data_IF_872111018332
#
_entry.id   IF_872111018332
#
_cell.length_a   1.000
_cell.length_b   1.000
_cell.length_c   1.000
_cell.angle_alpha   90.00
_cell.angle_beta   90.00
_cell.angle_gamma   90.00
#
_symmetry.space_group_name_H-M   'P 1'
#
loop_
_entity.id
_entity.type
_entity.pdbx_description
1 polymer ?
#
# COMPACT_ATOMS: atom_id res chain seq x y z
N UNK A 1 32.09 -47.89 -39.22
CA UNK A 1 30.60 -47.53 -39.12
C UNK A 1 31.01 -46.33 -38.01
N UNK A 2 30.33 -44.91 -38.49
CA UNK A 2 30.56 -43.55 -37.89
C UNK A 2 28.63 -43.70 -37.38
N UNK A 3 28.65 -43.57 -35.94
CA UNK A 3 27.21 -43.54 -35.54
C UNK A 3 26.70 -42.24 -35.35
N UNK A 4 25.69 -41.55 -36.27
CA UNK A 4 25.54 -39.97 -35.98
C UNK A 4 24.32 -40.03 -34.78
N UNK A 5 24.93 -39.15 -33.95
CA UNK A 5 24.34 -38.70 -32.32
C UNK A 5 23.28 -37.44 -33.24
N UNK A 6 21.79 -37.78 -33.25
CA UNK A 6 20.51 -36.53 -33.17
C UNK A 6 20.54 -36.02 -31.80
N UNK A 7 20.34 -34.60 -31.88
CA UNK A 7 20.26 -34.00 -30.36
C UNK A 7 18.54 -34.33 -30.11
N UNK A 8 18.38 -34.41 -29.00
CA UNK A 8 16.86 -34.18 -28.54
C UNK A 8 16.47 -32.86 -28.43
N UNK A 9 15.50 -32.47 -29.56
CA UNK A 9 15.00 -31.16 -29.34
C UNK A 9 13.82 -31.48 -27.75
N UNK A 10 14.35 -30.15 -26.47
CA UNK A 10 13.16 -30.52 -25.76
C UNK A 10 12.11 -29.62 -25.70
N UNK A 11 11.25 -30.12 -26.04
CA UNK A 11 10.16 -29.57 -26.20
C UNK A 11 9.80 -28.54 -25.08
N UNK A 12 9.00 -27.25 -25.00
CA UNK A 12 8.57 -26.70 -23.94
C UNK A 12 7.30 -27.41 -22.96
N UNK A 13 7.47 -27.54 -22.06
CA UNK A 13 6.62 -27.36 -21.36
C UNK A 13 5.14 -26.27 -21.02
N UNK A 14 4.08 -26.75 -22.07
CA UNK A 14 3.14 -25.95 -22.11
C UNK A 14 2.21 -26.33 -20.43
N UNK A 15 2.59 -25.22 -19.63
CA UNK A 15 1.97 -24.96 -18.14
C UNK A 15 0.59 -24.85 -18.19
N UNK A 16 -0.38 -25.81 -18.11
CA UNK A 16 -1.54 -25.66 -18.78
C UNK A 16 -2.27 -24.11 -17.43
N UNK A 17 -2.68 -22.75 -18.16
CA UNK A 17 -3.13 -21.76 -17.88
C UNK A 17 -4.10 -22.84 -16.53
N UNK A 18 -4.04 -21.87 -15.15
CA UNK A 18 -5.26 -22.43 -13.99
C UNK A 18 -6.59 -22.41 -14.08
N UNK A 19 -7.26 -23.02 -13.63
CA UNK A 19 -8.56 -22.84 -13.64
C UNK A 19 -9.13 -21.65 -13.53
N UNK A 20 -10.12 -21.04 -14.03
CA UNK A 20 -10.44 -19.35 -13.59
C UNK A 20 -10.92 -19.24 -11.86
N UNK A 21 -10.79 -18.54 -11.44
CA UNK A 21 -11.46 -18.24 -9.69
C UNK A 21 -12.90 -18.53 -9.56
N UNK A 22 -13.31 -19.48 -8.87
CA UNK A 22 -15.02 -19.69 -8.40
C UNK A 22 -15.54 -18.43 -8.06
N UNK A 23 -14.80 -17.38 -7.01
CA UNK A 23 -15.53 -16.30 -7.10
C UNK A 23 -14.45 -15.49 -7.64
N UNK A 24 -14.91 -14.28 -8.76
CA UNK A 24 -14.49 -13.75 -9.41
C UNK A 24 -14.40 -12.48 -9.34
N UNK A 25 -14.99 -11.98 -8.13
CA UNK A 25 -14.63 -10.37 -7.57
C UNK A 25 -15.18 -10.48 -5.84
N UNK A 26 -14.69 -9.81 -5.17
CA UNK A 26 -15.28 -9.86 -3.75
C UNK A 26 -14.85 -8.45 -3.14
N UNK A 27 -16.04 -7.86 -2.34
CA UNK A 27 -15.63 -6.40 -1.71
C UNK A 27 -15.98 -6.63 -0.19
N UNK A 28 -15.43 -5.16 0.42
CA UNK A 28 -16.37 -5.01 1.77
C UNK A 28 -16.43 -3.34 1.98
N UNK A 29 -17.89 -3.04 2.18
CA UNK A 29 -18.00 -1.87 2.31
C UNK A 29 -18.01 -1.76 4.22
N UNK A 30 -17.84 -0.50 4.82
CA UNK A 30 -18.29 -0.63 6.14
C UNK A 30 -19.01 1.19 6.04
N UNK A 31 -19.67 0.90 6.72
CA UNK A 31 -20.99 2.37 7.14
C UNK A 31 -21.46 1.70 8.73
N UNK A 32 -20.83 2.68 9.82
CA UNK A 32 -21.12 3.25 10.79
C UNK A 32 -21.78 1.91 11.52
N UNK A 33 -20.81 0.62 11.41
CA UNK A 33 -20.96 -0.50 12.30
C UNK A 33 -21.58 -1.71 11.59
N UNK A 34 -21.77 -1.28 9.94
CA UNK A 34 -22.57 -2.65 9.41
C UNK A 34 -21.46 -2.95 8.08
N UNK A 35 -20.82 -3.82 7.66
CA UNK A 35 -20.06 -4.63 7.11
C UNK A 35 -20.87 -4.90 5.93
N UNK A 36 -20.86 -4.31 4.70
CA UNK A 36 -21.97 -4.89 3.07
C UNK A 36 -20.61 -5.89 2.41
N UNK A 37 -20.72 -7.14 2.41
CA UNK A 37 -20.17 -8.21 1.69
C UNK A 37 -20.37 -8.57 0.62
N UNK A 38 -20.34 -8.27 -0.77
CA UNK A 38 -20.78 -8.50 -2.09
C UNK A 38 -19.69 -9.29 -2.48
N UNK A 39 -20.55 -10.48 -3.49
CA UNK A 39 -19.23 -11.28 -4.56
C UNK A 39 -20.17 -11.52 -5.85
N UNK A 40 -18.90 -12.33 -6.70
CA UNK A 40 -19.61 -12.62 -8.12
C UNK A 40 -18.51 -13.78 -7.79
N UNK A 41 -19.52 -14.93 -8.76
CA UNK A 41 -19.15 -16.14 -8.91
C UNK A 41 -18.79 -16.35 -10.50
N UNK A 42 -18.18 -17.17 -10.95
CA UNK A 42 -17.84 -17.49 -12.58
C UNK A 42 -19.15 -18.26 -12.71
N UNK A 43 -19.91 -18.99 -12.19
CA UNK A 43 -21.01 -19.41 -12.67
C UNK A 43 -22.17 -18.89 -11.60
N UNK A 44 -22.97 -17.94 -12.24
CA UNK A 44 -24.16 -16.78 -11.42
C UNK A 44 -25.22 -17.57 -10.53
N UNK A 45 -25.09 -17.72 -9.24
CA UNK A 45 -26.09 -18.34 -8.49
C UNK A 45 -25.39 -19.54 -7.93
N UNK A 46 -24.38 -19.32 -7.42
CA UNK A 46 -23.42 -20.60 -6.94
C UNK A 46 -23.65 -20.55 -6.04
N UNK A 47 -23.88 -21.33 -4.38
CA UNK A 47 -23.72 -21.49 -3.42
C UNK A 47 -22.04 -20.44 -2.98
N UNK A 48 -22.24 -19.53 -1.87
CA UNK A 48 -21.73 -18.76 -1.64
C UNK A 48 -21.26 -18.85 0.44
N UNK A 49 -20.41 -19.07 0.76
CA UNK A 49 -20.02 -19.68 1.92
C UNK A 49 -19.13 -18.19 2.63
N UNK A 50 -19.70 -17.29 3.59
CA UNK A 50 -18.81 -16.32 4.04
C UNK A 50 -18.35 -16.31 5.64
N UNK A 51 -17.10 -16.54 5.55
CA UNK A 51 -16.19 -16.57 7.19
C UNK A 51 -15.75 -15.01 7.58
N UNK A 52 -15.50 -15.06 8.88
CA UNK A 52 -15.33 -13.83 9.47
C UNK A 52 -13.99 -14.31 10.75
N UNK A 53 -13.34 -13.44 10.47
CA UNK A 53 -11.82 -13.33 11.76
C UNK A 53 -11.45 -12.11 12.00
N UNK A 54 -10.69 -11.63 13.37
CA UNK A 54 -10.07 -10.97 13.61
C UNK A 54 -8.30 -10.73 13.21
N UNK A 55 -7.91 -12.08 13.11
CA UNK A 55 -7.15 -12.26 12.46
C UNK A 55 -6.61 -12.51 10.90
N UNK A 56 -5.78 -11.68 10.12
CA UNK A 56 -6.05 -11.65 8.50
C UNK A 56 -5.40 -12.90 8.05
N UNK A 57 -4.65 -13.71 8.35
CA UNK A 57 -3.98 -14.74 8.75
C UNK A 57 -4.49 -16.00 8.94
N UNK A 58 -5.91 -15.79 9.42
CA UNK A 58 -6.54 -17.11 9.80
C UNK A 58 -6.92 -18.07 8.66
N UNK A 59 -6.04 -19.23 8.88
CA UNK A 59 -7.16 -20.51 8.09
C UNK A 59 -8.60 -20.60 7.49
N UNK A 60 -9.21 -20.87 6.84
CA UNK A 60 -10.47 -20.20 6.80
C UNK A 60 -11.39 -21.51 7.62
N UNK A 61 -10.79 -22.61 7.98
CA UNK A 61 -11.43 -23.77 8.81
C UNK A 61 -11.31 -23.03 9.89
N UNK A 62 -10.40 -21.98 10.84
CA UNK A 62 -10.72 -21.87 12.13
C UNK A 62 -11.49 -20.47 12.11
N UNK A 63 -11.79 -19.53 11.08
CA UNK A 63 -12.95 -18.71 10.93
C UNK A 63 -14.31 -18.96 11.67
N UNK A 64 -14.83 -18.07 11.85
CA UNK A 64 -16.56 -18.07 12.14
C UNK A 64 -16.92 -18.17 10.55
N UNK A 65 -17.49 -18.95 10.58
CA UNK A 65 -18.92 -18.97 9.38
C UNK A 65 -19.84 -17.64 9.74
N UNK A 66 -20.42 -16.81 8.94
CA UNK A 66 -21.35 -16.27 9.06
C UNK A 66 -22.81 -16.59 8.09
N UNK A 67 -22.27 -17.00 6.70
CA UNK A 67 -23.05 -17.04 5.84
C UNK A 67 -23.06 -18.31 5.26
N UNK A 68 -23.75 -19.58 5.10
CA UNK A 68 -23.95 -20.67 4.58
C UNK A 68 -24.82 -20.75 2.94
N UNK A 69 -24.21 -21.65 1.93
CA UNK A 69 -24.91 -21.71 0.77
C UNK A 69 -25.62 -20.50 0.24
N UNK A 70 -25.19 -19.32 0.50
CA UNK A 70 -25.52 -18.28 -0.04
C UNK A 70 -25.82 -17.97 -1.29
N UNK A 71 -26.73 -17.36 -2.26
CA UNK A 71 -27.11 -17.39 -3.39
C UNK A 71 -26.99 -16.00 -4.04
N UNK A 72 -27.84 -15.01 -3.00
CA UNK A 72 -27.95 -13.65 -3.56
C UNK A 72 -26.83 -12.38 -3.95
N UNK A 73 -25.88 -12.91 -3.52
CA UNK A 73 -24.54 -12.16 -3.92
C UNK A 73 -24.02 -11.03 -3.13
N UNK A 74 -24.59 -11.07 -2.15
CA UNK A 74 -24.58 -9.96 -1.24
C UNK A 74 -25.15 -10.52 0.21
N UNK A 75 -24.12 -9.67 1.32
CA UNK A 75 -24.60 -9.78 2.58
C UNK A 75 -24.51 -8.12 3.86
N UNK A 76 -24.99 -8.26 4.98
CA UNK A 76 -24.94 -7.66 5.58
C UNK A 76 -24.17 -7.80 7.12
N UNK A 77 -23.38 -7.30 7.52
CA UNK A 77 -23.40 -7.82 9.25
C UNK A 77 -22.72 -6.58 10.05
N UNK A 78 -23.47 -6.56 11.17
CA UNK A 78 -23.52 -6.03 12.17
C UNK A 78 -22.61 -6.01 13.25
N UNK A 79 -21.42 -5.31 13.18
CA UNK A 79 -20.16 -5.75 13.89
C UNK A 79 -19.91 -7.25 14.16
N UNK A 80 -19.46 -8.02 13.28
CA UNK A 80 -19.38 -9.40 13.33
C UNK A 80 -18.51 -10.13 14.82
N UNK A 81 -17.44 -9.51 14.85
CA UNK A 81 -16.60 -9.57 15.72
C UNK A 81 -16.52 -8.74 17.03
N UNK A 82 -17.78 -8.00 17.05
CA UNK A 82 -18.03 -6.89 18.05
C UNK A 82 -17.59 -5.34 17.43
N UNK A 83 -17.77 -4.43 18.42
CA UNK A 83 -17.17 -3.45 18.04
C UNK A 83 -15.78 -2.45 18.27
N UNK A 84 -15.28 -1.80 16.84
CA UNK A 84 -13.64 -1.70 17.08
C UNK A 84 -13.14 -3.00 16.46
N UNK A 85 -13.43 -4.04 16.38
CA UNK A 85 -12.65 -4.99 16.05
C UNK A 85 -12.69 -4.89 14.80
N UNK A 86 -11.87 -4.80 13.74
CA UNK A 86 -11.87 -4.72 12.14
C UNK A 86 -11.67 -6.28 11.58
N UNK A 87 -12.65 -6.43 11.03
CA UNK A 87 -13.15 -7.83 10.41
C UNK A 87 -12.48 -8.05 9.11
N UNK A 88 -11.56 -9.23 8.97
CA UNK A 88 -11.37 -9.58 7.53
C UNK A 88 -12.54 -11.01 7.05
N UNK A 89 -13.04 -10.84 6.18
CA UNK A 89 -13.70 -11.64 5.55
C UNK A 89 -13.14 -12.89 4.22
N UNK A 90 -13.70 -14.25 4.49
CA UNK A 90 -13.05 -15.13 3.25
C UNK A 90 -14.44 -15.43 2.80
N UNK A 91 -14.72 -15.19 1.58
CA UNK A 91 -15.72 -15.57 0.51
C UNK A 91 -15.28 -16.90 -0.15
N UNK A 92 -16.41 -18.08 0.03
CA UNK A 92 -15.58 -18.77 -0.61
C UNK A 92 -17.28 -19.56 -1.62
N UNK A 93 -16.87 -19.86 -2.78
CA UNK A 93 -18.22 -20.33 -3.58
C UNK A 93 -17.37 -21.64 -3.49
N UNK A 94 -18.66 -22.45 -3.26
CA UNK A 94 -18.89 -23.49 -2.93
C UNK A 94 -18.28 -24.57 -2.36
N UNK A 95 -18.00 -26.03 -2.54
CA UNK A 95 -16.46 -26.93 -2.51
C UNK A 95 -15.80 -26.65 -2.83
N UNK A 96 -15.29 -25.33 -3.28
CA UNK A 96 -14.18 -24.80 -4.31
C UNK A 96 -12.86 -25.11 -3.13
N UNK A 97 -11.45 -25.12 -3.66
CA UNK A 97 -10.77 -25.40 -2.98
C UNK A 97 -10.02 -24.22 -2.26
N UNK A 98 -10.17 -22.78 -2.63
CA UNK A 98 -9.86 -21.50 -2.51
C UNK A 98 -11.08 -20.76 -2.56
N UNK A 99 -10.76 -19.41 -1.59
CA UNK A 99 -11.68 -18.24 -1.68
C UNK A 99 -11.11 -16.96 -2.00
N UNK A 100 -11.89 -16.18 -1.50
CA UNK A 100 -11.00 -14.42 -1.59
C UNK A 100 -11.20 -14.08 -0.53
N UNK A 101 -10.24 -13.14 0.36
CA UNK A 101 -9.94 -12.92 1.42
C UNK A 101 -10.24 -11.15 0.91
N UNK A 102 -10.99 -10.65 1.76
CA UNK A 102 -11.67 -9.34 1.50
C UNK A 102 -11.43 -8.50 3.14
N UNK A 103 -11.08 -6.95 3.30
CA UNK A 103 -11.51 -6.41 4.73
C UNK A 103 -11.34 -4.61 3.83
N UNK A 104 -11.94 -4.15 5.36
CA UNK A 104 -11.90 -2.41 4.85
C UNK A 104 -10.27 -1.99 4.22
N UNK A 105 -10.26 -1.41 3.67
CA UNK A 105 -8.74 -0.47 3.42
C UNK A 105 -8.37 0.38 4.29
N UNK A 106 -9.18 1.10 4.55
CA UNK A 106 -9.05 2.56 5.17
C UNK A 106 -9.41 1.81 6.99
N UNK A 107 -8.36 2.13 7.45
CA UNK A 107 -9.01 2.40 8.90
C UNK A 107 -8.38 3.77 9.57
N UNK A 108 -10.48 4.05 9.81
CA UNK A 108 -10.31 5.74 10.15
C UNK A 108 -9.75 5.96 11.44
N UNK A 109 -8.83 6.91 11.08
CA UNK A 109 -8.26 7.26 12.58
C UNK A 109 -8.70 9.01 12.46
N UNK A 110 -8.74 9.33 14.09
CA UNK A 110 -9.39 11.16 14.23
C UNK A 110 -8.06 11.44 13.89
N UNK A 111 -6.44 11.58 14.27
CA UNK A 111 -5.23 12.03 14.54
C UNK A 111 -4.39 11.50 13.04
N UNK A 112 -4.67 10.91 12.13
CA UNK A 112 -3.71 10.58 10.82
C UNK A 112 -4.88 10.06 9.64
N UNK A 113 -4.56 10.48 8.60
CA UNK A 113 -5.51 10.25 7.35
C UNK A 113 -4.37 9.25 6.42
N UNK A 114 -5.00 8.79 5.45
CA UNK A 114 -4.75 8.08 4.25
C UNK A 114 -3.76 6.72 4.83
N UNK A 115 -4.28 6.63 6.06
CA UNK A 115 -3.89 5.52 6.83
C UNK A 115 -5.13 4.06 6.69
N UNK A 116 -4.30 2.97 5.76
CA UNK A 116 -4.54 1.82 5.18
C UNK A 116 -3.70 0.53 4.55
N UNK A 117 -4.62 -0.09 4.78
CA UNK A 117 -3.46 -1.37 4.33
C UNK A 117 -3.41 -1.41 2.73
N UNK A 118 -2.10 -2.19 2.59
CA UNK A 118 -2.00 -2.55 1.28
C UNK A 118 -2.02 -3.90 0.75
N UNK A 119 -2.71 -4.38 1.75
CA UNK A 119 -3.10 -6.12 1.04
C UNK A 119 -4.31 -5.71 0.22
N UNK A 120 -4.58 -7.53 -0.16
CA UNK A 120 -6.15 -7.88 -0.91
C UNK A 120 -5.98 -7.07 -2.65
N UNK A 121 -4.68 -6.72 -2.94
CA UNK A 121 -4.38 -6.77 -4.35
C UNK A 121 -4.11 -7.88 -5.21
N UNK A 122 -4.88 -8.28 -6.27
CA UNK A 122 -4.75 -9.53 -6.85
C UNK A 122 -3.13 -9.26 -7.64
N UNK A 123 -2.30 -9.98 -7.48
CA UNK A 123 -1.02 -10.27 -8.26
C UNK A 123 -1.36 -10.56 -9.87
N UNK A 124 -0.59 -10.56 -11.00
CA UNK A 124 -0.49 -11.20 -12.01
C UNK A 124 -0.01 -12.56 -12.01
N UNK A 125 0.48 -13.43 -11.47
CA UNK A 125 0.20 -15.20 -10.97
C UNK A 125 -0.97 -15.46 -10.57
N UNK A 126 -1.79 -14.49 -10.13
CA UNK A 126 -3.13 -15.16 -9.44
C UNK A 126 -3.34 -15.39 -8.30
N UNK A 127 -2.44 -14.63 -7.10
CA UNK A 127 -2.24 -14.55 -5.76
C UNK A 127 -2.86 -13.20 -5.52
N UNK A 128 -3.09 -13.39 -3.97
CA UNK A 128 -3.19 -11.82 -3.54
C UNK A 128 -2.28 -11.11 -2.54
N UNK A 129 -1.81 -9.87 -2.23
CA UNK A 129 -0.79 -9.36 -1.15
C UNK A 129 -2.32 -10.02 0.12
N UNK A 130 -0.89 -10.39 0.81
CA UNK A 130 -2.34 -10.84 2.60
C UNK A 130 -2.62 -9.54 2.68
N UNK A 131 -3.52 -9.31 3.63
CA UNK A 131 -3.85 -8.51 4.51
C UNK A 131 -3.51 -8.49 5.74
N UNK A 132 -3.24 -7.15 6.58
CA UNK A 132 -2.28 -6.67 7.75
C UNK A 132 -1.07 -6.91 7.77
N UNK A 133 -0.51 -7.05 6.92
CA UNK A 133 1.33 -7.09 6.57
C UNK A 133 1.90 -6.03 6.16
N UNK A 134 1.58 -4.71 5.49
CA UNK A 134 1.78 -3.26 5.49
C UNK A 134 0.42 -2.32 5.23
N UNK A 135 0.74 -1.28 5.87
CA UNK A 135 0.26 -0.20 6.23
C UNK A 135 0.76 0.89 5.96
N UNK A 136 0.07 1.94 5.24
CA UNK A 136 0.46 3.14 5.16
C UNK A 136 -0.24 4.25 5.13
N UNK A 137 0.16 5.38 5.87
CA UNK A 137 -0.65 6.60 6.11
C UNK A 137 0.29 8.18 6.09
N UNK A 138 0.07 8.96 6.50
CA UNK A 138 0.69 10.37 6.68
C UNK A 138 1.42 10.02 8.32
N UNK A 139 1.75 11.04 8.73
CA UNK A 139 2.54 11.75 10.01
C UNK A 139 1.59 11.33 11.27
N UNK A 140 2.06 10.82 12.38
CA UNK A 140 1.42 9.92 13.45
C UNK A 140 1.38 11.05 14.29
N UNK A 141 2.16 12.28 13.95
CA UNK A 141 2.59 13.39 15.50
C UNK A 141 0.80 13.85 15.61
N UNK A 142 -0.11 13.58 15.51
CA UNK A 142 -1.36 13.62 15.99
C UNK A 142 -2.44 12.98 16.11
N UNK A 143 -2.05 11.84 16.17
CA UNK A 143 -2.74 10.38 17.06
C UNK A 143 -3.21 10.87 18.00
N UNK A 144 -4.30 10.21 18.09
CA UNK A 144 -5.66 10.28 19.45
C UNK A 144 -4.75 9.16 20.68
N UNK A 145 -5.30 9.28 21.69
CA UNK A 145 -5.31 7.95 22.60
C UNK A 145 -6.26 6.87 21.80
N UNK A 146 -7.35 7.35 21.44
CA UNK A 146 -8.54 6.37 20.78
C UNK A 146 -7.56 5.32 19.34
N UNK A 147 -6.60 6.23 18.57
CA UNK A 147 -6.41 6.11 17.36
C UNK A 147 -5.25 4.90 17.91
N UNK A 148 -4.24 5.22 19.12
CA UNK A 148 -3.00 4.43 19.63
C UNK A 148 -4.21 3.31 20.04
N UNK A 149 -5.17 2.98 20.53
CA UNK A 149 -6.00 1.58 20.73
C UNK A 149 -5.66 0.79 19.48
N UNK A 150 -6.25 1.37 18.10
CA UNK A 150 -6.66 1.09 16.72
C UNK A 150 -5.41 0.21 16.34
N UNK A 151 -4.63 1.51 16.45
CA UNK A 151 -2.77 1.03 15.95
C UNK A 151 -2.44 -0.40 16.36
N UNK A 152 -2.50 0.05 18.09
CA UNK A 152 -2.42 -1.34 18.91
C UNK A 152 -2.88 -2.77 18.24
N UNK A 153 -4.12 -2.52 18.09
CA UNK A 153 -5.12 -3.38 17.83
C UNK A 153 -4.72 -4.33 16.60
N UNK A 154 -4.14 -3.15 15.77
CA UNK A 154 -3.57 -3.91 14.55
C UNK A 154 -2.14 -4.90 14.58
N UNK A 155 -1.71 -4.53 16.11
CA UNK A 155 -0.04 -5.13 16.22
C UNK A 155 0.87 -5.00 15.22
N UNK A 156 0.70 -3.44 14.71
CA UNK A 156 1.84 -3.28 14.13
C UNK A 156 3.62 -3.36 15.07
N UNK A 157 4.49 -4.14 14.62
CA UNK A 157 5.98 -4.03 15.12
C UNK A 157 6.75 -3.27 14.70
N UNK A 158 6.49 -2.58 13.44
CA UNK A 158 7.77 -1.95 12.95
C UNK A 158 7.02 -0.77 12.21
N UNK A 159 7.83 0.28 12.73
CA UNK A 159 7.34 1.91 11.77
C UNK A 159 8.71 2.49 11.01
N UNK A 160 8.24 2.46 9.42
CA UNK A 160 9.27 2.60 8.74
C UNK A 160 9.21 4.79 8.37
N UNK A 161 9.64 5.58 9.18
CA UNK A 161 9.53 6.60 9.64
C UNK A 161 10.54 7.52 8.11
N UNK A 162 9.50 7.83 7.02
CA UNK A 162 10.39 8.08 5.87
C UNK A 162 10.72 9.83 6.25
N UNK A 163 10.15 10.61 7.33
CA UNK A 163 10.24 11.79 7.14
C UNK A 163 11.98 12.34 7.57
N UNK A 164 12.28 13.72 7.41
CA UNK A 164 13.65 13.85 8.00
C UNK A 164 13.64 13.95 9.33
N UNK A 165 14.71 14.27 10.15
CA UNK A 165 15.13 14.80 11.84
C UNK A 165 13.66 16.38 12.11
N UNK A 166 14.21 16.80 10.72
CA UNK A 166 13.50 18.53 10.84
C UNK A 166 12.10 18.07 11.33
N UNK A 167 11.62 17.62 10.32
CA UNK A 167 10.11 16.81 10.13
C UNK A 167 9.58 16.05 11.44
N UNK A 168 10.59 15.37 12.19
CA UNK A 168 10.24 14.81 13.47
C UNK A 168 10.09 15.64 14.64
N UNK A 169 11.04 16.88 14.24
CA UNK A 169 10.94 17.43 15.36
C UNK A 169 10.05 18.77 15.65
N UNK A 170 9.62 19.03 14.57
CA UNK A 170 8.34 19.73 14.13
C UNK A 170 7.28 18.70 14.79
N UNK A 171 6.84 18.37 13.98
CA UNK A 171 6.03 16.95 14.43
C UNK A 171 6.35 15.92 14.94
N UNK A 172 6.59 15.64 16.13
CA UNK A 172 6.71 15.05 17.49
C UNK A 172 6.07 13.63 17.77
N UNK A 173 5.92 12.45 16.86
CA UNK A 173 5.51 11.16 17.45
C UNK A 173 5.28 11.34 18.82
N UNK A 174 4.53 11.24 19.91
CA UNK A 174 4.44 10.67 21.02
C UNK A 174 3.96 9.83 21.34
N UNK A 175 4.40 8.78 21.09
CA UNK A 175 3.82 7.46 21.12
C UNK A 175 3.22 7.30 22.37
N UNK A 176 2.32 6.47 22.85
CA UNK A 176 1.73 6.30 23.77
C UNK A 176 1.71 4.62 24.26
N UNK A 177 2.01 4.22 25.03
CA UNK A 177 2.17 2.48 25.31
C UNK A 177 2.82 2.35 25.17
N UNK A 178 3.51 0.73 24.63
CA UNK A 178 5.08 0.24 23.95
C UNK A 178 4.82 0.80 22.54
N UNK A 179 5.75 0.90 22.71
CA UNK A 179 6.32 1.65 20.87
C UNK A 179 6.57 0.29 20.12
N UNK A 180 6.24 0.53 19.21
CA UNK A 180 6.80 -0.66 17.75
C UNK A 180 8.45 -0.68 17.56
N UNK A 181 9.31 -0.93 17.12
CA UNK A 181 10.23 -1.03 16.77
C UNK A 181 10.25 0.67 15.51
N UNK A 182 11.27 1.39 15.50
CA UNK A 182 11.14 2.71 14.24
C UNK A 182 12.83 2.46 13.73
N UNK A 183 12.26 2.23 12.62
CA UNK A 183 13.18 2.59 11.18
C UNK A 183 13.06 4.36 10.58
N UNK A 184 13.91 4.98 11.24
CA UNK A 184 13.58 6.47 10.87
C UNK A 184 14.49 6.36 9.90
N UNK A 185 14.54 7.93 8.97
CA UNK A 185 15.27 8.10 7.83
C UNK A 185 16.52 8.70 8.73
N UNK A 186 17.86 8.64 8.08
CA UNK A 186 18.62 9.34 8.85
C UNK A 186 18.75 10.74 8.32
N UNK A 187 18.39 11.12 7.70
CA UNK A 187 18.30 12.52 6.34
C UNK A 187 17.85 13.31 7.66
N UNK A 188 18.59 14.66 7.87
CA UNK A 188 18.50 16.23 8.65
C UNK A 188 17.55 16.76 7.99
N UNK A 189 17.51 16.96 6.71
CA UNK A 189 16.53 17.82 5.73
C UNK A 189 16.32 17.03 4.58
N UNK A 190 14.93 17.28 3.83
CA UNK A 190 14.83 16.84 2.25
C UNK A 190 15.74 17.35 1.67
N UNK A 191 16.55 16.24 0.76
CA UNK A 191 17.46 16.58 -0.07
C UNK A 191 16.88 17.33 -1.28
N UNK A 192 15.77 17.84 -1.15
CA UNK A 192 15.10 18.95 -1.85
C UNK A 192 14.74 19.74 -1.53
N UNK A 193 15.14 21.32 -2.53
CA UNK A 193 15.26 22.50 -2.14
C UNK A 193 13.69 23.25 -2.67
N UNK A 194 12.94 23.52 -1.86
CA UNK A 194 11.50 24.53 -2.54
C UNK A 194 11.51 25.21 -3.79
N UNK A 195 13.08 26.56 -3.49
CA UNK A 195 13.49 26.99 -4.72
C UNK A 195 13.63 25.91 -5.85
N UNK A 196 14.22 24.10 -5.99
CA UNK A 196 13.98 24.00 -6.84
C UNK A 196 12.47 23.35 -7.42
N UNK A 197 11.84 23.20 -6.49
CA UNK A 197 10.15 23.16 -7.03
C UNK A 197 9.36 24.44 -7.67
N UNK A 198 9.96 25.23 -7.04
CA UNK A 198 9.14 26.60 -7.85
C UNK A 198 9.50 27.18 -9.08
N UNK A 199 11.02 26.60 -9.17
CA UNK A 199 11.84 27.45 -10.26
C UNK A 199 12.01 29.10 -9.88
N UNK A 200 12.79 29.89 -10.90
CA UNK A 200 13.57 31.16 -10.77
C UNK A 200 11.91 31.70 -11.12
N UNK A 201 11.60 33.22 -10.49
CA UNK A 201 10.33 34.01 -10.94
C UNK A 201 8.93 33.26 -10.25
N UNK A 202 8.19 33.85 -10.61
CA UNK A 202 6.52 33.66 -10.66
C UNK A 202 6.52 32.21 -10.67
N UNK A 203 5.98 31.35 -10.07
CA UNK A 203 6.01 29.50 -9.96
C UNK A 203 4.65 29.66 -10.80
N UNK A 204 4.66 28.93 -12.30
CA UNK A 204 3.64 28.42 -13.19
C UNK A 204 3.15 26.76 -12.65
N UNK A 205 1.73 26.47 -12.56
CA UNK A 205 1.20 25.27 -12.41
C UNK A 205 2.27 24.31 -13.31
N UNK A 206 2.34 24.54 -14.79
CA UNK A 206 2.92 23.64 -15.81
C UNK A 206 4.43 23.49 -15.35
N UNK A 207 5.14 24.20 -15.29
CA UNK A 207 6.35 24.39 -14.48
C UNK A 207 6.58 23.59 -13.26
N UNK A 208 5.72 24.04 -12.14
CA UNK A 208 5.77 23.01 -11.13
C UNK A 208 5.76 21.69 -11.50
N UNK A 209 4.81 21.30 -12.02
CA UNK A 209 4.34 20.03 -12.18
C UNK A 209 5.44 19.45 -12.98
N UNK A 210 6.31 20.04 -13.88
CA UNK A 210 7.60 19.50 -14.55
C UNK A 210 8.51 18.90 -13.22
N UNK A 211 8.94 19.78 -12.72
CA UNK A 211 9.93 20.15 -11.66
C UNK A 211 9.73 18.76 -10.58
N UNK A 212 8.15 18.22 -10.50
CA UNK A 212 7.58 17.30 -9.47
C UNK A 212 7.46 16.13 -10.01
N UNK A 213 7.44 16.38 -11.45
CA UNK A 213 7.71 14.77 -11.67
C UNK A 213 9.48 14.73 -11.91
N UNK A 214 10.25 15.45 -11.95
CA UNK A 214 11.55 15.46 -11.72
C UNK A 214 12.15 14.75 -10.78
N UNK A 215 11.08 15.46 -9.58
CA UNK A 215 11.24 14.97 -8.28
C UNK A 215 11.11 13.23 -7.78
N UNK A 216 9.99 13.21 -8.31
CA UNK A 216 9.71 11.83 -8.35
C UNK A 216 10.36 10.95 -9.32
N UNK A 217 11.32 10.84 -9.86
CA UNK A 217 12.10 10.32 -10.91
C UNK A 217 13.76 9.86 -9.99
N UNK A 218 13.56 10.90 -9.65
CA UNK A 218 14.62 10.80 -8.59
C UNK A 218 14.74 10.61 -6.92
N UNK A 219 13.86 10.39 -6.62
CA UNK A 219 13.11 9.93 -5.31
C UNK A 219 13.55 8.32 -4.90
N UNK A 220 13.61 7.37 -5.77
CA UNK A 220 13.88 6.28 -5.01
C UNK A 220 16.07 5.93 -5.31
N UNK A 221 16.30 7.01 -6.05
CA UNK A 221 17.57 6.72 -6.06
C UNK A 221 17.64 7.63 -4.59
N UNK A 222 17.58 8.81 -4.12
CA UNK A 222 17.94 9.50 -2.65
C UNK A 222 17.18 8.94 -1.75
N UNK A 223 16.57 8.11 -1.43
CA UNK A 223 15.88 7.30 -0.62
C UNK A 223 16.28 5.86 -1.02
N UNK A 224 17.51 5.16 -1.65
CA UNK A 224 17.85 3.62 -1.89
C UNK A 224 18.40 3.54 -0.55
N UNK A 225 18.77 4.07 0.55
CA UNK A 225 19.15 3.61 2.17
C UNK A 225 17.97 3.15 2.49
N UNK A 226 16.92 3.99 2.80
CA UNK A 226 15.67 3.64 3.72
C UNK A 226 15.07 2.53 3.07
N UNK A 227 14.74 2.72 1.96
CA UNK A 227 14.06 1.80 1.38
C UNK A 227 14.76 0.48 1.02
N UNK A 228 15.72 0.22 0.89
CA UNK A 228 17.31 -0.75 1.23
C UNK A 228 16.71 -1.52 2.91
N UNK A 229 16.49 -0.63 3.46
CA UNK A 229 16.42 -0.77 5.60
C UNK A 229 14.98 -1.15 5.18
N UNK A 230 13.82 -1.11 4.82
CA UNK A 230 12.38 -1.47 4.29
C UNK A 230 12.44 -2.71 4.56
N UNK A 231 13.15 -2.93 2.59
CA UNK A 231 13.07 -4.56 2.39
C UNK A 231 13.83 -5.44 3.12
N UNK A 232 14.74 -4.60 3.87
CA UNK A 232 15.64 -6.12 4.71
C UNK A 232 14.47 -6.55 6.13
N UNK A 233 13.91 -5.31 6.36
CA UNK A 233 12.77 -5.61 7.29
C UNK A 233 11.92 -6.73 7.01
N UNK A 234 11.58 -6.13 5.71
CA UNK A 234 10.51 -7.30 5.28
C UNK A 234 10.86 -8.72 4.98
N UNK A 235 12.25 -9.18 4.71
CA UNK A 235 13.07 -9.93 4.34
C UNK A 235 13.13 -10.85 5.51
N UNK A 236 13.32 -9.84 6.55
CA UNK A 236 13.19 -10.21 8.23
C UNK A 236 11.99 -11.24 8.62
N UNK A 237 10.66 -10.59 8.07
CA UNK A 237 9.50 -10.83 8.76
C UNK A 237 8.76 -10.00 10.06
N UNK A 238 9.59 -8.72 9.55
CA UNK A 238 9.31 -7.86 10.72
C UNK A 238 7.82 -6.98 10.33
N UNK A 239 6.71 -8.10 10.03
CA UNK A 239 5.10 -7.57 10.05
C UNK A 239 4.49 -8.20 10.73
N UNK A 240 3.04 -7.15 11.13
CA UNK A 240 2.73 -6.08 10.77
C UNK A 240 3.54 -4.71 10.73
N UNK A 241 3.87 -3.98 9.37
CA UNK A 241 4.84 -2.52 9.30
C UNK A 241 3.90 -1.37 8.84
N UNK A 242 4.30 -0.50 9.42
CA UNK A 242 3.66 0.51 8.82
C UNK A 242 4.41 1.55 8.20
N UNK A 243 4.40 2.05 6.52
CA UNK A 243 5.27 3.11 6.26
C UNK A 243 5.01 3.97 6.14
N UNK A 244 5.26 5.32 6.41
CA UNK A 244 4.79 6.76 6.24
C UNK A 244 5.90 7.47 5.96
N UNK A 245 5.48 9.11 5.41
CA UNK A 245 6.09 10.01 5.56
C UNK A 245 5.75 11.27 6.09
N UNK A 246 5.43 12.54 5.84
CA UNK A 246 4.53 13.67 6.97
C UNK A 246 3.04 13.60 6.03
N UNK A 247 3.14 13.52 4.66
CA UNK A 247 1.83 13.44 4.27
C UNK A 247 1.38 12.14 3.74
N UNK A 248 2.35 11.19 3.53
CA UNK A 248 1.69 9.79 3.56
C UNK A 248 1.56 9.54 2.02
N UNK A 249 2.10 10.57 0.87
CA UNK A 249 1.75 10.26 -0.29
C UNK A 249 3.42 10.54 -1.20
N UNK A 250 4.13 11.12 -0.90
CA UNK A 250 5.42 11.29 -2.10
C UNK A 250 6.52 9.96 -1.42
N UNK A 251 7.02 10.00 -0.64
CA UNK A 251 8.21 8.84 -0.52
C UNK A 251 7.24 7.60 0.27
N UNK A 252 6.59 8.04 0.83
CA UNK A 252 5.47 6.81 1.26
C UNK A 252 5.25 5.42 0.06
N UNK A 253 4.69 6.62 -1.12
CA UNK A 253 3.83 6.43 -2.25
C UNK A 253 4.70 5.22 -3.17
N UNK A 254 6.23 6.20 -3.15
CA UNK A 254 7.15 5.91 -3.95
C UNK A 254 7.46 4.31 -3.31
N UNK A 255 7.52 3.80 -1.75
CA UNK A 255 7.94 3.06 -0.81
C UNK A 255 6.83 1.83 -1.31
N UNK A 256 5.47 2.10 -1.27
CA UNK A 256 4.42 1.10 -1.56
C UNK A 256 4.36 0.88 -2.77
N UNK A 257 4.45 2.06 -3.45
CA UNK A 257 4.66 1.11 -5.16
C UNK A 257 5.72 0.27 -5.71
N UNK A 258 7.02 0.13 -5.12
CA UNK A 258 8.17 -0.59 -4.80
C UNK A 258 8.01 -1.97 -4.36
N UNK A 259 6.99 -1.68 -3.09
CA UNK A 259 6.62 -3.12 -2.64
C UNK A 259 5.48 -3.73 -3.70
N UNK A 260 4.60 -3.34 -3.91
CA UNK A 260 3.47 -3.77 -4.87
C UNK A 260 4.24 -3.96 -5.60
N UNK A 261 5.14 -3.61 -6.52
CA UNK A 261 5.63 -3.89 -8.06
C UNK A 261 6.36 -5.42 -7.03
N UNK A 262 7.09 -5.25 -6.65
CA UNK A 262 8.14 -6.20 -5.61
C UNK A 262 7.31 -7.97 -5.73
N UNK A 263 5.91 -7.59 -5.40
CA UNK A 263 4.67 -8.40 -4.69
C UNK A 263 4.09 -8.91 -5.93
N UNK A 264 4.69 -8.45 -7.30
CA UNK A 264 4.53 -9.19 -8.49
C UNK A 264 2.39 -8.47 -8.92
N UNK A 265 2.15 -7.04 -8.44
CA UNK A 265 1.04 -6.45 -8.72
C UNK A 265 0.91 -6.07 -9.83
N UNK A 266 -0.03 -6.00 -10.71
CA UNK A 266 -0.11 -4.81 -12.30
C UNK A 266 0.39 -3.76 -12.09
N UNK A 267 1.14 -3.16 -12.53
CA UNK A 267 1.23 -1.68 -12.81
C UNK A 267 0.21 -0.83 -12.73
N UNK A 268 -0.69 -0.96 -13.41
CA UNK A 268 -2.62 -0.16 -13.56
C UNK A 268 -2.97 -0.02 -12.16
N UNK A 269 -2.77 -1.01 -11.06
CA UNK A 269 -3.31 -1.18 -9.79
C UNK A 269 -2.26 -0.61 -8.86
N UNK A 270 -1.53 -0.59 -8.74
CA UNK A 270 -0.01 0.25 -8.24
C UNK A 270 -0.21 1.70 -8.80
N UNK A 271 -0.63 2.20 -10.06
CA UNK A 271 -0.76 3.96 -9.71
C UNK A 271 -1.98 4.13 -9.49
N UNK A 272 -3.32 3.13 -9.48
CA UNK A 272 -4.21 3.61 -8.95
C UNK A 272 -4.24 3.51 -6.98
N UNK A 273 -3.42 2.78 -6.43
CA UNK A 273 -3.19 2.72 -4.96
C UNK A 273 -2.56 4.11 -4.62
N UNK A 274 -2.01 4.42 -5.54
CA UNK A 274 -0.99 5.64 -5.48
C UNK A 274 -1.65 6.86 -5.47
N UNK A 275 -3.19 6.81 -6.38
CA UNK A 275 -3.71 7.91 -6.60
C UNK A 275 -4.83 7.94 -5.84
N UNK A 276 -5.23 7.13 -4.93
CA UNK A 276 -6.22 6.88 -3.87
C UNK A 276 -5.64 7.81 -2.81
N UNK A 277 -4.63 8.53 -2.41
CA UNK A 277 -4.45 9.53 -1.56
C UNK A 277 -4.79 10.92 -1.70
N UNK A 278 -5.16 11.20 -2.66
CA UNK A 278 -5.67 12.63 -2.82
C UNK A 278 -7.23 11.91 -2.15
N UNK A 279 -7.85 11.11 -2.54
CA UNK A 279 -9.08 10.73 -1.69
C UNK A 279 -8.96 10.64 -0.22
N UNK A 280 -8.29 10.06 -0.11
CA UNK A 280 -7.94 9.69 1.75
C UNK A 280 -7.20 11.11 2.46
N UNK A 281 -6.67 11.79 2.30
CA UNK A 281 -6.03 13.13 2.18
C UNK A 281 -7.84 14.22 2.33
N UNK A 282 -8.41 14.20 1.48
CA UNK A 282 -9.29 15.31 1.75
C UNK A 282 -9.58 16.25 2.61
N UNK A 283 -10.16 15.46 4.02
CA UNK A 283 -10.23 16.19 5.06
C UNK A 283 -9.13 16.54 5.94
N UNK A 284 -8.10 15.84 5.75
CA UNK A 284 -6.99 16.19 6.82
C UNK A 284 -6.88 17.96 5.75
N UNK A 285 -6.28 17.75 4.67
CA UNK A 285 -5.81 18.69 3.40
C UNK A 285 -7.18 20.30 3.79
N UNK A 286 -7.92 20.07 4.08
CA UNK A 286 -8.96 20.70 4.68
C UNK A 286 -8.88 21.43 6.18
N UNK A 287 -8.66 20.64 6.99
CA UNK A 287 -8.32 20.82 8.31
C UNK A 287 -6.96 21.73 8.32
N UNK A 288 -6.01 20.95 7.70
CA UNK A 288 -4.78 21.73 7.50
C UNK A 288 -4.62 23.19 7.05
N UNK A 289 -5.36 23.22 5.85
CA UNK A 289 -5.49 24.32 5.50
C UNK A 289 -6.61 26.00 6.43
N UNK A 290 -7.01 25.57 7.29
CA UNK A 290 -7.61 26.24 8.08
C UNK A 290 -6.74 26.40 9.49
N UNK A 291 -5.55 25.99 9.54
CA UNK A 291 -4.53 25.86 10.36
C UNK A 291 -3.40 27.49 10.16
N UNK A 292 -3.85 28.20 9.77
CA UNK A 292 -2.94 29.74 9.57
C UNK A 292 -1.96 30.11 10.40
N UNK A 293 -1.68 29.31 11.39
CA UNK A 293 -0.83 30.08 12.52
C UNK A 293 0.36 28.98 12.45
N UNK A 294 0.40 27.68 11.38
CA UNK A 294 1.81 26.71 10.75
C UNK A 294 2.77 28.13 10.29
N UNK A 295 4.07 28.03 9.99
CA UNK A 295 4.85 28.35 8.93
C UNK A 295 4.86 27.74 7.35
N UNK A 296 4.83 26.43 7.97
CA UNK A 296 4.35 26.07 6.50
C UNK A 296 3.67 26.10 5.34
N UNK A 297 1.86 25.75 6.26
CA UNK A 297 1.06 25.77 6.12
C UNK A 297 0.65 27.73 5.28
N UNK A 298 0.86 28.54 6.11
CA UNK A 298 1.25 29.76 5.75
C UNK A 298 1.90 29.77 4.51
N UNK A 299 3.04 29.74 3.92
CA UNK A 299 3.61 29.51 2.91
C UNK A 299 3.08 28.57 1.98
N UNK A 300 2.59 28.00 1.96
CA UNK A 300 1.53 27.22 1.24
C UNK A 300 0.51 28.19 0.46
N UNK A 301 -0.40 28.65 1.64
CA UNK A 301 -1.26 29.88 1.31
C UNK A 301 -0.97 30.80 0.83
N UNK A 302 -0.08 31.07 0.11
CA UNK A 302 0.67 32.21 -0.81
C UNK A 302 1.26 31.78 -2.36
N UNK A 303 0.53 30.72 -2.44
CA UNK A 303 1.02 29.82 -3.54
C UNK A 303 -0.27 30.69 -4.83
N UNK A 304 -0.16 30.95 -6.02
CA UNK A 304 -1.00 30.69 -6.85
C UNK A 304 -1.87 29.54 -6.84
N UNK A 305 -3.23 29.26 -6.63
CA UNK A 305 -4.22 28.15 -6.49
C UNK A 305 -4.15 26.75 -7.66
N UNK A 306 -3.36 27.06 -8.44
CA UNK A 306 -3.33 25.96 -9.82
C UNK A 306 -1.89 25.22 -9.39
N UNK A 307 -0.72 25.99 -8.41
CA UNK A 307 0.53 25.60 -8.01
C UNK A 307 -0.26 24.83 -7.16
N UNK A 308 -1.02 25.79 -5.70
CA UNK A 308 -0.87 24.67 -4.97
C UNK A 308 -1.82 23.12 -5.30
N UNK A 309 -2.57 23.37 -6.04
CA UNK A 309 -2.97 22.17 -6.37
C UNK A 309 -2.60 21.10 -7.15
N UNK A 310 -1.23 21.31 -7.64
CA UNK A 310 -0.57 20.41 -8.51
C UNK A 310 0.40 20.06 -7.55
N UNK A 311 0.83 20.87 -5.96
CA UNK A 311 1.65 19.85 -5.04
C UNK A 311 0.34 19.19 -4.02
N UNK A 312 -0.89 19.55 -4.18
CA UNK A 312 -1.68 18.71 -3.21
C UNK A 312 -2.15 17.05 -3.56
N UNK A 313 -1.91 17.16 -5.34
CA UNK A 313 -2.48 15.94 -5.59
C UNK A 313 -1.78 15.36 -6.30
N UNK A 314 -2.64 13.54 -6.08
CA UNK A 314 -1.67 12.52 -6.70
C UNK A 314 -2.04 11.85 -7.96
N UNK A 315 -1.22 13.09 -8.65
CA UNK A 315 -1.60 13.09 -10.45
C UNK A 315 -0.93 11.05 -10.43
N UNK A 316 -1.18 10.33 -11.14
CA UNK A 316 -0.77 9.12 -12.42
C UNK A 316 0.55 9.42 -12.12
N UNK A 317 0.54 10.11 -13.14
CA UNK A 317 1.99 10.74 -13.47
C UNK A 317 3.45 10.83 -12.83
N UNK A 318 2.51 10.71 -11.86
CA UNK A 318 3.91 11.43 -10.89
C UNK A 318 4.77 10.00 -10.30
N UNK A 319 3.52 8.60 -9.71
CA UNK A 319 3.99 7.73 -9.56
C UNK A 319 4.65 6.76 -10.82
N UNK A 320 3.82 7.31 -12.31
CA UNK A 320 4.43 6.64 -13.40
C UNK A 320 5.81 7.19 -13.97
N UNK A 321 6.11 8.46 -13.67
CA UNK A 321 7.50 9.27 -14.10
C UNK A 321 8.38 8.42 -12.89
N UNK A 322 8.23 7.92 -11.99
CA UNK A 322 9.45 7.20 -10.75
C UNK A 322 9.11 5.69 -11.78
N UNK A 323 8.58 4.64 -11.93
CA UNK A 323 7.99 3.61 -12.30
C UNK A 323 9.14 3.72 -13.74
N UNK A 324 9.03 4.35 -14.86
CA UNK A 324 9.15 4.49 -15.88
C UNK A 324 10.82 5.02 -15.91
N UNK A 325 11.02 6.09 -15.27
CA UNK A 325 12.88 6.22 -14.87
C UNK A 325 13.14 4.93 -14.36
N UNK A 326 12.73 4.24 -13.32
CA UNK A 326 13.40 2.57 -12.61
C UNK A 326 13.58 1.73 -14.17
N UNK A 327 12.40 1.72 -15.31
CA UNK A 327 12.75 0.64 -16.09
C UNK A 327 13.66 1.21 -16.98
N UNK A 328 13.45 2.49 -17.50
CA UNK A 328 14.66 3.33 -18.24
C UNK A 328 16.26 2.92 -17.94
N UNK A 329 16.46 2.85 -16.73
CA UNK A 329 17.89 2.59 -16.01
C UNK A 329 18.21 1.62 -15.69
N UNK A 330 17.24 0.63 -15.71
CA UNK A 330 17.53 -0.87 -14.80
C UNK A 330 16.82 -1.53 -15.15
N UNK A 331 16.07 -1.66 -16.12
CA UNK A 331 16.29 -2.47 -17.15
C UNK A 331 14.69 -3.23 -16.63
N UNK A 332 14.25 -2.67 -15.50
CA UNK A 332 12.46 -3.25 -14.45
C UNK A 332 12.97 -2.63 -12.89
N UNK A 333 12.15 -2.85 -12.76
CA UNK A 333 12.07 -2.33 -10.88
C UNK A 333 12.55 -3.52 -10.14
N UNK A 334 12.39 -3.76 -10.51
CA UNK A 334 12.99 -5.63 -9.64
C UNK A 334 14.42 -5.59 -10.16
N UNK A 335 14.87 -4.60 -11.34
CA UNK A 335 16.80 -4.37 -11.57
C UNK A 335 17.18 -3.33 -10.62
N UNK A 336 15.84 -2.47 -10.12
CA UNK A 336 16.65 -1.11 -9.45
C UNK A 336 16.77 -1.81 -7.91
N UNK A 337 15.30 -2.80 -7.38
CA UNK A 337 15.63 -3.63 -6.39
C UNK A 337 16.72 -4.07 -6.05
N UNK A 338 17.08 -5.25 -7.24
CA UNK A 338 18.28 -5.80 -7.11
C UNK A 338 19.67 -5.03 -6.84
N UNK A 339 19.95 -4.11 -7.80
CA UNK A 339 21.13 -3.36 -7.71
C UNK A 339 21.31 -1.95 -6.86
N UNK A 340 20.46 -1.76 -6.85
CA UNK A 340 20.12 -0.70 -5.56
C UNK A 340 19.99 -1.19 -3.96
N UNK A 341 19.04 -1.97 -3.87
CA UNK A 341 18.49 -2.17 -2.09
C UNK A 341 18.76 -3.69 -2.03
N UNK A 342 19.84 -4.26 -3.26
CA UNK A 342 19.89 -5.94 -2.67
C UNK A 342 18.96 -6.65 -2.76
N UNK A 343 17.62 -6.71 -2.84
CA UNK A 343 16.30 -7.06 -3.29
C UNK A 343 16.51 -8.18 -4.73
N UNK A 344 17.63 -9.13 -4.14
CA UNK A 344 17.79 -10.07 -5.30
C UNK A 344 16.08 -10.85 -5.99
N UNK A 345 16.44 -11.91 -7.53
CA UNK A 345 15.28 -12.90 -7.12
C UNK A 345 15.01 -13.58 -6.42
N UNK A 346 15.98 -14.13 -5.62
CA UNK A 346 15.40 -14.93 -4.76
C UNK A 346 14.17 -14.32 -3.70
N UNK A 347 15.11 -13.28 -3.55
CA UNK A 347 14.44 -12.51 -1.95
C UNK A 347 13.08 -12.38 -2.26
N UNK A 348 12.46 -11.75 -3.75
CA UNK A 348 11.28 -11.36 -4.03
C UNK A 348 10.76 -12.65 -4.16
N UNK A 349 11.12 -13.76 -4.57
CA UNK A 349 9.99 -14.88 -4.85
C UNK A 349 9.78 -15.47 -3.20
N UNK A 350 10.85 -15.37 -2.19
CA UNK A 350 10.55 -15.32 -0.53
C UNK A 350 9.70 -14.03 -0.74
N UNK A 351 9.43 -13.29 -0.52
CA UNK A 351 8.63 -11.80 -0.38
C UNK A 351 7.76 -12.68 -0.77
N UNK A 352 7.26 -12.86 -2.02
CA UNK A 352 5.94 -13.50 -2.40
C UNK A 352 5.13 -14.44 -1.79
N UNK A 353 6.27 -15.73 -1.89
CA UNK A 353 5.61 -16.85 -0.86
C UNK A 353 4.83 -16.33 0.80
N UNK A 354 5.87 -14.91 0.92
CA UNK A 354 5.49 -14.81 2.68
C UNK A 354 4.57 -14.13 2.36
N UNK A 355 4.08 -13.02 1.74
CA UNK A 355 3.07 -11.73 1.43
C UNK A 355 1.82 -11.68 0.60
N UNK A 356 1.77 -13.03 -0.30
CA UNK A 356 1.02 -13.65 -1.39
C UNK A 356 0.08 -14.37 -0.35
N UNK A 357 -1.61 -14.67 -0.75
CA UNK A 357 -2.17 -15.83 -0.62
C UNK A 357 -2.81 -16.42 -1.92
#
# INVERSE_FOLDING_TARGET
>A
MKRILLPLLALPLLTAAAPPPAVTAADVRWNAGVYEVTWATAKPGAPVDVYVSADPLAAPKAMKKLADNDTDGAEAFRDPLGAGVRPYFYVRADAAPTGVRIGTRVIPLSGASNFRDVGGYPTKDGHRVKWGQVFRSNALSELTPADYKTVDGLGVRLICDLRTDQERLAQPTKWQGRPPAFLNSPKANLDFDAKSLMGEGTPTAAKVRENFIAFYRQTPKVYAPEYKAMFARMKAGDTPMLVHCTAGKDRTGVGSALILTALGVPRSIVVSDYALSEKYQQSTMRQQAARADDPATAALAKLPPEVLTVLMRTEPAYIEATLDALVAEYGSVEGYLDKELGVSAADIAALRKRYTE
#
